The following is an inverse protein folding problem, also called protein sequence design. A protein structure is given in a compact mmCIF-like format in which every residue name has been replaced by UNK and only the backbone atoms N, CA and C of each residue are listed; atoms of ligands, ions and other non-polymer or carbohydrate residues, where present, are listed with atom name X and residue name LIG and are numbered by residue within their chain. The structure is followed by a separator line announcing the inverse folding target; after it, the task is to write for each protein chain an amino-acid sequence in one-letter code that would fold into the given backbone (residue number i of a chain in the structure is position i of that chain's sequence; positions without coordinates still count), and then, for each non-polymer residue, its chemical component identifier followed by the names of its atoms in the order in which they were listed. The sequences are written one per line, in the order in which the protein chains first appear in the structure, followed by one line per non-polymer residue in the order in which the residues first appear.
data_IF_842239383712
#
_entry.id   IF_842239383712
#
_cell.length_a   1.000
_cell.length_b   1.000
_cell.length_c   1.000
_cell.angle_alpha   90.00
_cell.angle_beta   90.00
_cell.angle_gamma   90.00
#
_symmetry.space_group_name_H-M   'P 1'
#
loop_
_entity.id
_entity.type
_entity.pdbx_description
1 polymer ?
#
# COMPACT_ATOMS: atom_id res chain seq x y z
N UNK A 1 -5.83 -14.89 11.37
CA UNK A 1 -6.98 -14.95 12.82
C UNK A 1 -8.36 -15.79 12.70
N UNK A 2 -8.42 -16.63 13.66
CA UNK A 2 -9.55 -17.37 13.38
C UNK A 2 -10.83 -16.71 14.84
N UNK A 3 -10.13 -15.45 15.12
CA UNK A 3 -10.98 -14.57 15.90
C UNK A 3 -12.18 -13.52 15.15
N UNK A 4 -11.31 -13.51 14.18
CA UNK A 4 -12.13 -12.55 12.59
C UNK A 4 -11.42 -11.04 12.85
N UNK A 5 -10.25 -10.64 13.61
CA UNK A 5 -9.68 -9.56 13.81
C UNK A 5 -8.65 -9.29 13.05
N UNK A 6 -8.15 -10.05 12.19
CA UNK A 6 -6.95 -10.18 11.64
C UNK A 6 -5.63 -9.80 12.43
N UNK A 7 -4.75 -8.84 11.80
CA UNK A 7 -3.75 -8.41 12.44
C UNK A 7 -4.24 -7.66 13.97
N UNK A 8 -5.35 -7.19 13.95
CA UNK A 8 -5.66 -6.19 14.73
C UNK A 8 -5.74 -7.34 16.10
N UNK A 9 -5.94 -8.55 16.28
CA UNK A 9 -6.34 -9.32 17.21
C UNK A 9 -6.12 -8.95 18.36
N UNK A 10 -4.51 -8.80 18.69
CA UNK A 10 -4.20 -8.73 20.46
C UNK A 10 -5.10 -7.37 20.71
N UNK A 11 -4.91 -6.20 20.01
CA UNK A 11 -5.76 -4.84 20.55
C UNK A 11 -7.27 -5.44 20.76
N UNK A 12 -8.46 -5.95 20.01
CA UNK A 12 -9.68 -6.34 20.02
C UNK A 12 -10.08 -6.74 20.91
N UNK A 13 -9.42 -8.07 20.84
CA UNK A 13 -9.72 -9.26 22.02
C UNK A 13 -9.18 -8.50 23.42
N UNK A 14 -8.10 -7.85 23.35
CA UNK A 14 -7.51 -7.53 24.56
C UNK A 14 -6.63 -8.70 25.36
N UNK A 15 -5.99 -9.32 24.32
CA UNK A 15 -4.93 -10.39 24.19
C UNK A 15 -3.74 -9.87 25.37
N UNK A 16 -3.56 -10.28 26.59
CA UNK A 16 -2.22 -10.09 27.61
C UNK A 16 -1.26 -10.22 26.52
N UNK A 17 -0.60 -9.61 27.26
CA UNK A 17 1.13 -9.98 26.20
C UNK A 17 1.66 -11.03 26.63
N UNK A 18 1.51 -11.85 27.82
CA UNK A 18 1.92 -12.96 28.46
C UNK A 18 1.49 -14.10 27.36
N UNK A 19 0.48 -13.84 27.27
CA UNK A 19 -0.77 -15.02 26.41
C UNK A 19 -0.13 -14.74 24.51
N UNK A 20 -0.01 -13.89 24.37
CA UNK A 20 0.25 -13.34 23.04
C UNK A 20 1.33 -13.86 22.90
N UNK A 21 2.62 -13.28 23.57
CA UNK A 21 3.77 -14.05 23.30
C UNK A 21 4.20 -15.32 23.56
N UNK A 22 3.42 -16.51 23.66
CA UNK A 22 3.38 -17.64 23.14
C UNK A 22 2.90 -18.11 22.02
N UNK A 23 1.89 -17.37 21.12
CA UNK A 23 1.97 -17.60 19.67
C UNK A 23 2.68 -18.63 18.80
N UNK A 24 4.11 -17.09 18.71
CA UNK A 24 5.25 -17.46 18.14
C UNK A 24 5.21 -18.98 18.08
N UNK A 25 5.49 -19.71 19.06
CA UNK A 25 5.33 -21.52 19.22
C UNK A 25 4.79 -21.91 18.48
N UNK A 26 3.22 -21.53 17.83
CA UNK A 26 2.27 -21.96 17.01
C UNK A 26 2.26 -21.93 15.31
N UNK A 27 3.56 -20.66 15.43
CA UNK A 27 4.19 -20.13 13.93
C UNK A 27 4.93 -20.53 13.51
N UNK A 28 4.85 -21.72 12.11
CA UNK A 28 5.65 -22.79 11.04
C UNK A 28 4.82 -22.26 9.82
N UNK A 29 5.51 -21.69 9.37
CA UNK A 29 5.32 -21.24 8.11
C UNK A 29 6.11 -22.40 7.01
N UNK A 30 5.93 -23.29 6.77
CA UNK A 30 7.05 -24.69 6.34
C UNK A 30 6.28 -24.46 5.07
N UNK A 31 5.05 -24.01 4.48
CA UNK A 31 5.06 -23.91 2.95
C UNK A 31 5.53 -22.60 2.40
N UNK A 32 6.06 -21.93 2.87
CA UNK A 32 6.52 -20.38 2.56
C UNK A 32 7.76 -20.64 1.26
N UNK A 33 7.35 -20.04 0.39
CA UNK A 33 8.17 -20.04 -1.16
C UNK A 33 8.23 -18.52 -1.38
N UNK A 34 9.06 -18.34 -0.92
CA UNK A 34 9.57 -16.72 -1.60
C UNK A 34 9.68 -16.43 -3.20
N UNK A 35 10.31 -17.20 -3.63
CA UNK A 35 10.84 -17.51 -5.59
C UNK A 35 9.12 -17.59 -5.90
N UNK A 36 8.17 -18.19 -5.47
CA UNK A 36 6.79 -18.47 -5.68
C UNK A 36 5.90 -17.06 -5.53
N UNK A 37 6.02 -16.52 -4.68
CA UNK A 37 5.59 -14.87 -4.14
C UNK A 37 6.14 -14.43 -5.02
N UNK A 38 7.36 -14.36 -5.26
CA UNK A 38 7.80 -13.17 -6.47
C UNK A 38 7.45 -13.66 -7.65
N UNK A 39 7.60 -14.61 -8.31
CA UNK A 39 6.96 -14.61 -9.57
C UNK A 39 5.68 -14.98 -9.24
N UNK A 40 4.49 -14.53 -8.82
CA UNK A 40 3.13 -14.47 -8.83
C UNK A 40 2.71 -12.85 -8.69
N UNK A 41 3.85 -12.26 -8.10
CA UNK A 41 3.74 -10.96 -8.25
C UNK A 41 4.31 -10.19 -9.32
N UNK A 42 5.04 -10.16 -10.08
CA UNK A 42 5.49 -10.45 -11.36
C UNK A 42 4.64 -10.87 -12.19
N UNK A 43 3.99 -12.10 -12.29
CA UNK A 43 3.12 -12.50 -13.47
C UNK A 43 1.89 -11.30 -13.26
N UNK A 44 1.07 -11.13 -12.24
CA UNK A 44 0.70 -10.08 -11.45
C UNK A 44 0.94 -8.61 -12.17
N UNK A 45 2.21 -8.55 -12.99
CA UNK A 45 2.46 -7.43 -13.63
C UNK A 45 3.06 -6.32 -11.99
N UNK A 46 3.15 -6.71 -11.35
CA UNK A 46 3.73 -5.70 -9.97
C UNK A 46 5.09 -5.67 -9.78
N UNK A 47 5.41 -4.16 -9.74
CA UNK A 47 7.11 -3.57 -10.04
C UNK A 47 7.46 -3.69 -8.28
N UNK A 48 7.08 -3.87 -7.25
CA UNK A 48 7.57 -4.00 -5.67
C UNK A 48 6.58 -4.63 -4.91
N UNK A 49 7.10 -4.87 -3.86
CA UNK A 49 6.44 -5.90 -2.88
C UNK A 49 6.68 -5.08 -1.54
N UNK A 50 5.69 -5.38 -0.66
CA UNK A 50 6.25 -4.21 0.86
C UNK A 50 6.06 -5.90 1.25
N UNK A 51 7.04 -5.85 2.75
CA UNK A 51 6.11 -6.68 3.06
C UNK A 51 6.56 -6.59 4.62
N UNK A 52 6.35 -6.80 5.89
CA UNK A 52 5.67 -6.48 7.00
C UNK A 52 6.90 -7.28 8.06
N UNK A 53 7.72 -5.90 8.33
CA UNK A 53 9.25 -6.78 8.69
C UNK A 53 8.54 -6.93 10.55
N UNK A 54 8.04 -5.65 11.03
CA UNK A 54 7.34 -6.37 12.30
C UNK A 54 6.26 -4.88 12.30
N UNK A 55 4.76 -6.12 12.92
CA UNK A 55 3.78 -4.77 13.32
C UNK A 55 3.75 -4.41 14.54
N UNK A 56 2.55 -4.02 14.77
CA UNK A 56 1.70 -3.31 16.41
C UNK A 56 1.90 -4.31 17.30
N UNK A 57 2.05 -5.40 17.03
CA UNK A 57 2.32 -6.13 18.32
C UNK A 57 3.65 -7.27 18.67
N UNK A 58 5.10 -6.08 17.62
CA UNK A 58 5.93 -5.73 18.07
C UNK A 58 6.75 -7.31 17.68
N UNK A 59 5.87 -8.45 17.36
CA UNK A 59 6.82 -9.47 16.46
C UNK A 59 7.63 -9.14 15.07
N UNK A 60 8.64 -9.50 15.11
CA UNK A 60 9.79 -9.28 13.89
C UNK A 60 9.88 -10.50 13.47
N UNK A 61 9.52 -10.41 11.78
CA UNK A 61 9.21 -11.34 10.81
C UNK A 61 10.76 -11.90 10.02
N UNK A 62 12.21 -10.72 11.14
CA UNK A 62 13.90 -11.09 10.86
C UNK A 62 14.25 -11.53 11.80
N UNK A 63 15.67 -11.60 11.49
CA UNK A 63 16.87 -12.37 12.56
C UNK A 63 17.24 -11.13 13.18
N UNK A 64 16.43 -10.39 14.00
CA UNK A 64 16.91 -9.55 14.50
C UNK A 64 17.44 -9.35 15.51
N UNK A 65 18.62 -8.76 15.99
CA UNK A 65 19.89 -8.65 17.32
C UNK A 65 18.98 -7.61 18.67
N UNK A 66 18.53 -7.24 18.23
CA UNK A 66 17.80 -6.12 18.92
C UNK A 66 16.38 -6.06 19.70
N UNK A 67 15.98 -7.49 19.67
CA UNK A 67 15.42 -8.20 20.10
C UNK A 67 15.07 -9.80 19.95
N UNK A 68 14.84 -10.33 21.04
CA UNK A 68 14.22 -11.74 20.80
C UNK A 68 13.23 -12.41 20.39
N UNK A 69 12.30 -11.07 20.66
CA UNK A 69 10.59 -11.39 19.66
C UNK A 69 10.47 -11.09 18.28
N UNK A 70 11.11 -12.43 17.63
CA UNK A 70 11.13 -12.76 16.25
C UNK A 70 11.29 -13.99 15.94
N UNK A 71 10.98 -14.45 14.49
CA UNK A 71 10.87 -15.63 13.35
C UNK A 71 11.40 -16.41 14.56
N UNK A 72 13.12 -16.19 14.20
CA UNK A 72 14.45 -17.04 14.48
C UNK A 72 14.32 -17.49 15.73
N UNK A 73 14.21 -16.40 16.66
CA UNK A 73 14.36 -17.26 18.36
C UNK A 73 13.26 -17.90 18.65
N UNK A 74 12.29 -17.37 18.33
CA UNK A 74 10.32 -17.70 19.25
C UNK A 74 9.82 -18.49 18.31
N UNK A 75 10.18 -19.09 17.13
CA UNK A 75 9.27 -20.22 16.42
C UNK A 75 10.22 -21.45 16.18
N UNK A 76 9.50 -22.43 15.76
CA UNK A 76 9.90 -23.60 15.19
C UNK A 76 10.46 -23.29 14.21
N UNK A 77 10.18 -22.44 13.64
CA UNK A 77 10.31 -22.16 11.75
C UNK A 77 12.37 -21.86 11.92
N UNK A 78 12.58 -21.27 12.62
CA UNK A 78 13.87 -20.87 12.62
C UNK A 78 14.73 -20.06 11.64
N UNK A 79 13.94 -19.63 10.77
CA UNK A 79 14.57 -18.76 9.34
C UNK A 79 14.21 -17.22 9.43
N UNK A 80 14.65 -16.87 8.76
CA UNK A 80 14.58 -15.34 8.37
C UNK A 80 14.21 -15.23 7.11
N UNK A 81 12.31 -15.30 7.18
CA UNK A 81 11.82 -15.07 5.67
C UNK A 81 12.35 -13.53 5.09
N UNK A 82 12.55 -12.75 5.71
CA UNK A 82 12.69 -11.46 4.93
C UNK A 82 14.13 -11.20 4.04
N UNK A 83 14.96 -12.31 4.37
CA UNK A 83 16.25 -12.32 4.02
C UNK A 83 15.85 -13.10 2.41
N UNK A 84 15.35 -14.54 3.01
CA UNK A 84 14.77 -15.22 1.30
C UNK A 84 14.08 -14.65 0.51
N UNK A 85 13.30 -13.66 0.57
CA UNK A 85 12.36 -12.99 0.02
C UNK A 85 13.40 -12.03 -1.12
N UNK A 86 14.17 -11.20 0.07
CA UNK A 86 14.80 -10.43 -0.32
C UNK A 86 15.84 -10.71 -1.52
N UNK A 87 16.55 -12.19 -1.43
CA UNK A 87 17.21 -12.73 -2.41
C UNK A 87 16.41 -12.97 -3.93
N UNK A 88 15.25 -13.56 -3.93
CA UNK A 88 14.17 -13.79 -4.09
C UNK A 88 13.45 -12.55 -5.11
N UNK A 89 13.31 -11.62 -4.49
CA UNK A 89 13.13 -10.15 -4.99
C UNK A 89 14.19 -9.77 -6.07
N UNK A 90 15.49 -9.51 -5.63
CA UNK A 90 16.46 -9.43 -6.54
C UNK A 90 16.85 -10.11 -7.66
N UNK A 91 16.82 -11.63 -7.76
CA UNK A 91 16.99 -12.31 -8.67
C UNK A 91 16.08 -11.80 -9.62
N UNK A 92 15.17 -11.53 -9.61
CA UNK A 92 13.94 -11.34 -10.53
C UNK A 92 13.62 -10.20 -10.90
N UNK A 93 14.35 -8.92 -9.99
CA UNK A 93 14.21 -7.20 -10.46
C UNK A 93 13.21 -6.97 -9.78
N UNK A 94 12.28 -7.14 -8.84
CA UNK A 94 11.32 -6.68 -8.26
C UNK A 94 11.70 -6.05 -6.81
N UNK A 95 11.36 -4.99 -6.66
CA UNK A 95 11.94 -3.61 -5.77
C UNK A 95 11.01 -4.37 -4.46
N UNK A 96 12.14 -4.71 -3.33
CA UNK A 96 11.32 -4.54 -1.87
C UNK A 96 11.62 -3.71 -1.06
N UNK A 97 10.37 -3.66 -0.34
CA UNK A 97 10.14 -2.30 0.61
C UNK A 97 10.20 -2.92 1.63
N UNK A 98 10.39 -2.83 2.95
CA UNK A 98 9.40 -3.28 4.30
C UNK A 98 9.14 -2.18 4.56
N UNK A 99 7.53 -2.45 5.09
CA UNK A 99 6.67 -2.12 6.46
C UNK A 99 7.16 -2.15 7.68
N UNK A 100 7.37 -1.38 8.17
CA UNK A 100 8.27 -1.17 9.76
C UNK A 100 6.90 -0.38 10.97
N UNK A 101 6.06 -1.01 11.97
CA UNK A 101 5.39 -0.34 12.39
C UNK A 101 5.84 0.54 13.62
N UNK A 102 5.84 1.65 13.11
CA UNK A 102 6.33 3.06 14.67
C UNK A 102 5.50 2.53 16.31
N UNK A 103 4.31 1.89 16.20
CA UNK A 103 3.75 1.39 16.68
C UNK A 103 4.13 0.30 17.50
N UNK A 104 4.26 0.20 19.28
CA UNK A 104 4.23 -1.52 19.59
C UNK A 104 3.45 -1.67 21.05
N UNK A 105 3.11 -2.61 20.79
CA UNK A 105 1.89 -2.67 21.94
C UNK A 105 2.65 -4.10 22.94
N UNK A 106 3.47 -4.63 22.50
CA UNK A 106 4.46 -5.02 23.62
C UNK A 106 5.71 -4.32 24.34
N UNK A 107 6.05 -3.42 23.66
CA UNK A 107 7.27 -3.04 24.17
C UNK A 107 6.84 -2.40 25.17
N UNK A 108 7.83 -2.26 26.52
CA UNK A 108 7.71 -1.49 28.18
C UNK A 108 8.34 -0.49 27.74
N UNK A 109 9.12 0.19 26.50
CA UNK A 109 9.89 1.40 26.14
C UNK A 109 9.13 2.47 25.50
N UNK A 110 7.75 1.89 24.80
CA UNK A 110 6.75 2.19 24.04
C UNK A 110 6.18 3.50 25.41
N UNK A 111 6.28 4.23 25.56
CA UNK A 111 5.82 4.97 27.22
C UNK A 111 6.05 6.26 26.54
N UNK A 112 5.08 7.67 26.76
CA UNK A 112 3.93 6.98 27.30
C UNK A 112 3.00 6.29 26.13
N UNK A 113 2.10 5.67 26.53
CA UNK A 113 1.80 4.59 25.78
C UNK A 113 0.35 5.21 24.74
N UNK A 114 0.19 4.68 23.63
CA UNK A 114 -0.84 5.36 22.59
C UNK A 114 -2.04 5.34 22.60
N UNK A 115 -2.86 5.47 21.49
CA UNK A 115 -4.21 5.37 21.91
C UNK A 115 -4.75 4.06 21.93
N UNK A 116 -4.20 2.89 21.59
CA UNK A 116 -4.60 1.68 21.06
C UNK A 116 -3.85 0.63 22.00
N UNK A 117 -3.91 -0.56 22.16
CA UNK A 117 -3.51 -1.22 23.07
C UNK A 117 -4.44 -1.00 24.78
N UNK A 118 -4.79 -0.26 24.91
CA UNK A 118 -5.20 0.10 26.43
C UNK A 118 -5.76 -0.62 26.98
N UNK A 119 -6.46 -1.87 26.65
CA UNK A 119 -7.03 -2.75 27.39
C UNK A 119 -6.54 -3.73 27.32
N UNK A 120 -4.85 -4.05 26.62
CA UNK A 120 -4.04 -5.09 26.71
C UNK A 120 -3.00 -5.39 28.14
N UNK A 121 -3.68 -6.37 29.04
CA UNK A 121 -2.51 -6.78 30.12
C UNK A 121 -1.21 -7.14 29.62
N UNK A 122 -0.60 -6.48 30.99
CA UNK A 122 0.70 -7.29 31.48
C UNK A 122 1.82 -6.11 30.51
N UNK A 123 0.94 -4.95 30.22
CA UNK A 123 1.86 -3.79 29.52
C UNK A 123 2.25 -2.84 30.68
N UNK A 124 3.72 -2.74 30.13
CA UNK A 124 4.31 -1.71 31.26
C UNK A 124 3.67 -0.63 31.50
N UNK A 125 3.95 -0.35 33.00
CA UNK A 125 3.56 0.95 33.48
C UNK A 125 4.38 2.20 33.16
N UNK A 126 5.57 2.24 32.73
CA UNK A 126 6.82 2.86 32.87
C UNK A 126 7.82 2.80 30.96
N UNK A 127 8.49 3.99 30.71
CA UNK A 127 9.48 2.89 29.64
C UNK A 127 10.27 4.47 29.86
N UNK A 128 11.04 4.29 28.41
CA UNK A 128 12.06 4.98 27.91
C UNK A 128 11.86 5.84 26.92
N UNK A 129 11.22 6.57 26.17
CA UNK A 129 10.61 6.92 25.16
C UNK A 129 12.35 6.82 24.28
N UNK A 130 13.18 7.07 24.36
CA UNK A 130 14.44 7.05 24.00
C UNK A 130 15.32 5.86 23.53
N UNK A 131 14.76 5.09 24.73
CA UNK A 131 15.78 3.51 24.46
C UNK A 131 14.18 2.77 23.34
N UNK A 132 13.04 3.16 23.03
CA UNK A 132 12.27 2.73 22.12
C UNK A 132 12.89 3.42 20.58
N UNK A 133 13.00 4.79 20.65
CA UNK A 133 13.92 5.39 19.31
C UNK A 133 15.52 4.98 18.91
N UNK A 134 15.98 4.14 20.46
CA UNK A 134 17.24 3.73 19.94
C UNK A 134 17.20 2.27 19.17
N UNK A 135 15.67 1.35 19.67
CA UNK A 135 15.82 0.12 19.58
C UNK A 135 14.88 0.39 18.19
N UNK A 136 14.23 1.27 17.76
CA UNK A 136 13.78 0.89 15.92
C UNK A 136 15.11 1.32 14.91
N UNK A 137 15.92 2.53 15.49
CA UNK A 137 17.12 2.77 14.83
C UNK A 137 18.08 1.59 14.73
N UNK A 138 17.95 0.79 15.75
CA UNK A 138 19.20 -0.30 15.55
C UNK A 138 18.36 -1.19 14.19
N UNK A 139 16.72 -1.72 14.78
CA UNK A 139 16.34 -2.74 13.79
C UNK A 139 16.07 -1.85 12.24
N UNK A 140 15.87 -0.68 12.26
CA UNK A 140 16.07 -0.12 10.52
C UNK A 140 17.66 0.02 10.09
N UNK A 141 18.92 -0.06 11.17
CA UNK A 141 19.98 -0.15 10.48
C UNK A 141 20.49 -1.59 9.87
N UNK A 142 19.91 -2.53 10.64
CA UNK A 142 19.60 -3.94 10.74
C UNK A 142 19.16 -4.33 9.11
N UNK A 143 18.06 -4.13 9.26
CA UNK A 143 17.43 -4.11 7.60
C UNK A 143 17.68 -3.63 6.30
N UNK A 144 18.68 -2.11 6.67
CA UNK A 144 19.13 -1.45 5.34
C UNK A 144 20.97 -2.32 5.29
N UNK A 145 20.91 -3.26 5.99
CA UNK A 145 22.62 -3.34 5.84
C UNK A 145 22.68 -5.18 5.82
N UNK A 146 21.58 -5.89 5.84
CA UNK A 146 21.82 -7.32 5.87
C UNK A 146 20.95 -7.88 5.05
N UNK A 147 19.92 -7.27 4.12
CA UNK A 147 19.18 -7.35 3.18
C UNK A 147 19.16 -7.26 1.91
N UNK A 148 20.13 -6.65 1.67
CA UNK A 148 20.80 -5.93 -0.06
C UNK A 148 20.18 -4.66 -0.13
N UNK A 149 19.95 -4.12 -1.16
CA UNK A 149 19.14 -2.98 -1.63
C UNK A 149 17.75 -3.30 -1.43
N UNK A 150 17.35 -2.39 -0.63
CA UNK A 150 16.13 -1.94 -0.26
C UNK A 150 15.82 -0.95 -0.90
N UNK A 151 14.34 -0.73 -1.32
CA UNK A 151 14.03 0.34 -2.02
C UNK A 151 13.22 1.37 -1.30
N UNK A 152 12.64 0.89 -0.41
CA UNK A 152 11.59 1.92 0.84
C UNK A 152 11.50 1.27 2.07
N UNK A 153 11.32 2.19 2.88
CA UNK A 153 10.56 1.91 4.23
C UNK A 153 9.51 2.54 4.00
N UNK A 154 8.30 1.56 4.77
CA UNK A 154 6.59 2.21 4.77
C UNK A 154 6.34 2.25 6.48
N UNK A 155 6.19 3.77 7.28
CA UNK A 155 6.05 3.61 8.76
C UNK A 155 4.78 3.43 8.42
N UNK A 156 4.09 2.60 9.38
CA UNK A 156 2.63 2.93 10.01
C UNK A 156 2.49 3.33 11.09
N UNK A 157 1.35 3.55 12.35
CA UNK A 157 1.25 3.99 13.58
C UNK A 157 1.64 5.18 14.40
N UNK A 158 2.25 6.65 13.13
CA UNK A 158 2.38 7.61 14.02
C UNK A 158 0.92 8.39 14.75
N UNK A 159 -0.44 7.32 14.11
CA UNK A 159 -1.66 8.56 14.76
C UNK A 159 -1.81 7.88 15.99
N UNK A 160 -1.27 6.94 16.50
CA UNK A 160 -1.23 6.12 17.53
C UNK A 160 -0.70 6.92 19.05
N UNK A 161 -0.27 8.01 18.86
CA UNK A 161 0.62 8.76 19.94
C UNK A 161 -0.31 10.56 19.13
N UNK A 162 -0.83 10.38 18.94
CA UNK A 162 -2.08 11.50 18.47
C UNK A 162 -2.89 11.43 19.95
N UNK A 163 -3.07 13.19 20.55
CA UNK A 163 -3.99 13.16 21.45
C UNK A 163 -5.36 12.63 20.88
N UNK A 164 -6.26 12.14 21.51
CA UNK A 164 -7.82 12.37 20.77
C UNK A 164 -8.89 13.05 21.33
N UNK A 165 -9.66 14.06 21.19
CA UNK A 165 -10.80 15.01 22.68
C UNK A 165 -11.85 14.28 22.16
N UNK A 166 -12.40 13.38 21.08
CA UNK A 166 -13.64 13.05 21.47
C UNK A 166 -14.01 12.83 19.75
N UNK A 167 -13.50 13.84 19.50
CA UNK A 167 -13.59 14.46 17.74
C UNK A 167 -12.71 15.16 16.80
N UNK A 168 -11.92 15.28 17.34
CA UNK A 168 -10.51 15.21 16.50
C UNK A 168 -9.72 14.87 17.08
N UNK A 169 -7.63 14.60 16.28
CA UNK A 169 -6.68 14.25 16.47
C UNK A 169 -6.06 15.63 17.13
N UNK A 170 -5.42 15.69 18.28
CA UNK A 170 -4.68 16.99 18.59
C UNK A 170 -3.09 16.45 18.17
N UNK A 171 -2.03 17.10 19.33
CA UNK A 171 -1.01 17.51 18.92
C UNK A 171 -0.18 15.66 19.30
N UNK A 172 1.36 15.83 18.73
CA UNK A 172 1.58 13.96 19.13
C UNK A 172 2.27 14.24 20.46
N UNK A 173 2.15 13.21 21.02
CA UNK A 173 2.60 13.49 22.36
C UNK A 173 3.59 13.05 22.56
N UNK A 174 4.94 12.66 21.94
CA UNK A 174 6.10 12.19 22.04
C UNK A 174 6.86 12.85 20.37
N UNK A 175 7.63 13.13 20.54
CA UNK A 175 8.92 13.10 19.76
C UNK A 175 9.46 12.23 19.27
N UNK A 176 9.12 12.00 17.64
CA UNK A 176 9.18 10.08 16.79
C UNK A 176 10.90 10.92 16.16
N UNK A 177 11.25 11.82 16.53
CA UNK A 177 13.01 11.77 16.10
C UNK A 177 13.11 11.82 14.52
N UNK A 178 12.16 11.62 13.76
CA UNK A 178 11.66 11.75 12.03
C UNK A 178 13.34 12.34 11.24
N UNK A 179 13.96 13.52 11.92
CA UNK A 179 15.18 13.52 11.33
C UNK A 179 16.19 12.74 11.43
N UNK A 180 16.27 12.51 12.48
CA UNK A 180 17.50 11.79 12.61
C UNK A 180 17.18 10.16 12.24
N UNK A 181 15.71 9.70 12.36
CA UNK A 181 15.39 8.13 11.43
C UNK A 181 15.32 8.09 10.06
N UNK A 182 15.27 9.52 9.69
CA UNK A 182 15.24 9.73 8.22
C UNK A 182 16.08 9.60 7.41
N UNK A 183 17.16 10.96 8.10
CA UNK A 183 18.70 10.88 8.13
C UNK A 183 19.55 9.46 7.81
N UNK A 184 19.20 8.59 8.73
CA UNK A 184 19.86 7.25 9.03
C UNK A 184 19.56 6.62 7.87
N UNK A 185 18.15 6.65 7.60
CA UNK A 185 18.16 5.51 6.64
C UNK A 185 18.35 5.67 4.80
N UNK A 186 18.86 7.61 4.76
CA UNK A 186 19.39 7.93 3.71
C UNK A 186 21.03 8.01 3.72
N UNK A 187 21.44 7.95 4.80
CA UNK A 187 22.96 7.71 4.90
C UNK A 187 23.28 6.00 4.86
N UNK A 188 22.64 5.06 4.97
CA UNK A 188 22.89 3.97 4.82
C UNK A 188 22.43 3.35 3.42
N UNK A 189 21.36 3.42 3.06
CA UNK A 189 20.97 3.36 1.47
C UNK A 189 20.23 5.09 0.93
N UNK A 190 21.46 5.54 0.00
CA UNK A 190 20.63 6.94 -0.41
C UNK A 190 19.40 6.81 -1.51
N UNK A 191 19.09 5.80 -2.00
CA UNK A 191 18.25 5.43 -3.04
C UNK A 191 16.87 5.12 -2.13
N UNK A 192 16.70 4.21 -0.62
CA UNK A 192 16.00 4.31 -0.08
C UNK A 192 14.82 5.10 0.20
N UNK A 193 13.42 4.90 -0.47
CA UNK A 193 12.30 5.94 -0.14
C UNK A 193 11.94 5.86 1.17
N UNK A 194 10.81 6.59 1.40
CA UNK A 194 10.47 6.89 2.81
C UNK A 194 9.17 7.49 2.80
N UNK A 195 8.46 6.48 2.86
CA UNK A 195 6.70 6.87 3.24
C UNK A 195 6.04 6.58 5.05
N UNK A 196 5.31 7.07 5.27
CA UNK A 196 4.63 7.11 6.82
C UNK A 196 3.00 7.63 6.44
N UNK A 197 2.29 6.64 6.90
CA UNK A 197 1.09 6.46 7.09
C UNK A 197 0.54 7.08 7.98
N UNK A 198 0.70 8.28 8.11
CA UNK A 198 0.27 8.97 9.30
C UNK A 198 -0.92 9.87 9.01
N UNK A 199 -1.38 9.84 7.52
CA UNK A 199 -2.98 10.94 7.12
C UNK A 199 -2.62 12.54 7.50
N UNK A 200 -1.11 13.29 7.28
CA UNK A 200 -1.18 14.36 7.36
C UNK A 200 -0.48 14.73 5.65
N UNK A 201 0.01 15.70 5.89
CA UNK A 201 0.67 16.74 4.61
C UNK A 201 1.65 16.23 5.19
N UNK A 202 2.80 15.93 3.66
CA UNK A 202 4.19 15.36 3.81
C UNK A 202 5.15 15.76 5.23
N UNK A 203 6.16 14.90 5.56
CA UNK A 203 7.01 15.46 6.54
C UNK A 203 8.10 15.53 6.17
N UNK A 204 8.96 16.11 6.42
CA UNK A 204 10.43 16.42 5.80
C UNK A 204 11.31 15.39 5.38
N UNK A 205 11.96 14.81 4.63
CA UNK A 205 12.61 13.56 4.35
C UNK A 205 11.64 12.65 3.88
N UNK A 206 10.43 12.61 3.85
CA UNK A 206 9.52 11.87 3.40
C UNK A 206 9.69 12.17 1.49
N UNK A 207 9.39 10.78 0.64
CA UNK A 207 9.69 10.50 -0.67
C UNK A 207 8.62 10.17 -1.07
N UNK A 208 7.32 9.98 -0.64
CA UNK A 208 6.43 9.62 -1.50
C UNK A 208 4.95 9.47 -0.21
N UNK A 209 3.71 10.23 -0.37
CA UNK A 209 3.05 10.30 0.12
C UNK A 209 1.78 9.69 0.36
N UNK A 210 1.39 8.78 1.14
CA UNK A 210 0.73 7.44 1.60
C UNK A 210 -0.75 7.93 2.01
N UNK A 211 -1.73 6.91 0.96
CA UNK A 211 -3.64 6.69 1.57
C UNK A 211 -3.89 5.67 1.87
N UNK A 212 -4.59 5.35 2.51
CA UNK A 212 -4.67 4.02 3.18
C UNK A 212 -6.31 3.92 2.82
N UNK A 213 -6.92 3.24 1.61
CA UNK A 213 -8.28 2.98 1.59
C UNK A 213 -9.02 3.53 0.35
N UNK A 214 -8.80 5.02 0.68
CA UNK A 214 -8.77 6.23 -0.37
C UNK A 214 -7.71 6.64 -0.98
N UNK A 215 -8.49 6.90 -2.12
CA UNK A 215 -7.80 7.70 -2.80
C UNK A 215 -7.81 9.52 -2.86
N UNK A 216 -6.78 9.87 -3.20
CA UNK A 216 -5.66 11.16 -2.64
C UNK A 216 -6.74 11.93 -2.78
N UNK A 217 -7.25 12.76 -1.85
CA UNK A 217 -8.28 13.91 -1.84
C UNK A 217 -9.67 13.16 -1.29
N UNK A 218 -9.79 12.07 -1.33
CA UNK A 218 -11.16 11.26 -1.07
C UNK A 218 -11.30 11.09 0.96
N UNK A 219 -12.30 11.18 1.33
CA UNK A 219 -12.21 10.58 2.87
C UNK A 219 -13.25 9.80 2.69
N UNK A 220 -13.43 8.69 2.40
CA UNK A 220 -14.80 7.48 2.37
C UNK A 220 -14.72 6.81 3.54
N UNK A 221 -13.16 6.40 4.20
CA UNK A 221 -13.01 5.65 5.36
C UNK A 221 -13.51 6.73 6.48
N UNK A 222 -13.14 7.80 6.52
CA UNK A 222 -13.23 8.54 7.65
C UNK A 222 -11.99 9.44 8.72
N UNK A 223 -10.80 8.42 8.26
CA UNK A 223 -9.65 8.89 8.44
C UNK A 223 -8.89 9.26 7.02
N UNK A 224 -9.25 9.26 5.94
CA UNK A 224 -8.60 9.91 4.92
C UNK A 224 -7.88 11.62 4.98
N UNK A 225 -6.59 11.48 4.33
CA UNK A 225 -6.16 12.69 4.53
C UNK A 225 -6.82 13.99 3.75
N UNK A 226 -6.83 15.05 4.12
CA UNK A 226 -8.14 16.00 3.68
C UNK A 226 -7.57 16.31 2.65
N UNK A 227 -7.96 16.71 1.70
CA UNK A 227 -7.57 17.61 0.39
C UNK A 227 -6.52 18.93 0.57
N UNK A 228 -6.57 19.36 1.42
CA UNK A 228 -5.66 20.34 1.50
C UNK A 228 -3.94 20.03 2.49
N UNK A 229 -4.01 18.66 2.80
CA UNK A 229 -2.58 17.82 3.18
C UNK A 229 -2.18 17.53 2.01
N UNK A 230 -2.83 17.20 0.78
CA UNK A 230 -2.19 16.40 -0.64
C UNK A 230 -1.03 17.63 -0.84
N UNK A 231 0.22 16.91 -0.60
CA UNK A 231 1.67 17.21 -1.18
C UNK A 231 2.00 16.86 -2.79
N UNK A 232 3.17 17.75 -3.17
CA UNK A 232 3.54 17.71 -4.38
C UNK A 232 4.21 16.06 -4.65
N UNK A 233 4.64 15.38 -3.12
CA UNK A 233 5.14 14.28 -3.60
C UNK A 233 4.68 13.04 -4.38
N UNK A 234 5.46 12.08 -5.01
CA UNK A 234 4.52 11.02 -5.58
C UNK A 234 3.49 10.32 -4.48
N UNK A 235 2.64 9.51 -4.87
CA UNK A 235 1.68 9.18 -3.98
C UNK A 235 1.40 7.53 -4.36
N UNK A 236 1.08 7.13 -3.26
CA UNK A 236 0.35 5.58 -3.13
C UNK A 236 -0.51 5.16 -1.97
N UNK A 237 -1.68 4.70 -2.71
CA UNK A 237 -2.61 4.21 -2.10
C UNK A 237 -2.68 2.61 -1.99
N UNK A 238 -3.04 2.21 -0.69
CA UNK A 238 -2.62 0.77 0.00
C UNK A 238 -4.16 0.42 -0.29
N UNK A 239 -4.70 -0.45 -0.74
CA UNK A 239 -6.13 -1.49 -0.51
C UNK A 239 -5.72 -3.00 -0.53
N UNK A 240 -6.76 -3.41 0.71
CA UNK A 240 -7.14 -5.02 0.39
C UNK A 240 -7.84 -5.83 -0.57
N UNK A 241 -7.60 -7.30 -1.03
CA UNK A 241 -8.37 -8.06 -1.61
C UNK A 241 -9.66 -8.10 -1.45
N UNK A 242 -9.58 -8.11 0.09
CA UNK A 242 -10.64 -8.52 1.28
C UNK A 242 -11.29 -7.72 2.43
N UNK A 243 -11.89 -7.71 3.39
CA UNK A 243 -11.72 -6.66 4.48
C UNK A 243 -10.09 -6.40 5.03
N UNK A 244 -9.33 -7.47 5.72
CA UNK A 244 -8.61 -7.59 6.69
C UNK A 244 -7.15 -7.45 5.86
N UNK A 245 -6.51 -6.55 6.52
CA UNK A 245 -4.93 -6.65 6.37
C UNK A 245 -3.81 -7.58 6.19
N UNK A 246 -4.64 -8.50 7.32
CA UNK A 246 -3.80 -9.51 7.56
C UNK A 246 -4.39 -11.39 7.15
N UNK A 247 -3.84 -12.33 7.02
CA UNK A 247 -5.24 -13.47 6.79
C UNK A 247 -6.68 -13.64 8.29
N UNK A 248 -7.04 -13.67 7.76
CA UNK A 248 -8.77 -13.50 8.73
C UNK A 248 -9.24 -14.76 7.53
N UNK A 249 -9.77 -15.96 8.84
CA UNK A 249 -10.53 -17.45 8.32
C UNK A 249 -11.86 -16.77 7.97
N UNK A 250 -12.48 -15.95 8.63
CA UNK A 250 -13.68 -15.45 9.12
C UNK A 250 -14.45 -14.22 7.76
N UNK A 251 -12.75 -13.56 6.99
CA UNK A 251 -12.94 -12.51 6.13
C UNK A 251 -13.48 -13.18 4.46
N UNK A 252 -14.81 -13.65 4.27
CA UNK A 252 -15.06 -14.05 2.54
C UNK A 252 -15.21 -13.12 2.18
N UNK A 253 -14.91 -11.91 2.15
CA UNK A 253 -15.89 -10.66 1.02
C UNK A 253 -14.61 -10.74 0.53
N UNK A 254 -14.45 -11.21 -0.87
CA UNK A 254 -13.27 -10.38 -1.59
C UNK A 254 -13.93 -9.81 -2.94
N UNK A 255 -12.81 -8.61 -3.05
CA UNK A 255 -13.55 -7.48 -4.28
C UNK A 255 -13.64 -8.63 -5.71
N UNK A 256 -14.38 -8.21 -6.74
CA UNK A 256 -14.15 -8.71 -7.73
C UNK A 256 -12.94 -8.29 -8.54
N UNK A 257 -12.42 -9.28 -9.65
CA UNK A 257 -11.27 -8.42 -10.68
C UNK A 257 -11.75 -7.41 -11.10
N UNK A 258 -12.99 -6.95 -11.49
CA UNK A 258 -13.44 -5.77 -12.13
C UNK A 258 -13.21 -4.28 -10.81
N UNK A 259 -13.52 -4.76 -9.73
CA UNK A 259 -13.83 -3.84 -8.83
C UNK A 259 -12.26 -3.50 -8.27
N UNK A 260 -11.26 -4.57 -8.74
CA UNK A 260 -10.00 -4.23 -8.58
C UNK A 260 -9.22 -3.67 -9.51
N UNK A 261 -9.56 -3.98 -10.51
CA UNK A 261 -8.72 -3.46 -12.01
C UNK A 261 -9.20 -1.84 -11.72
N UNK A 262 -10.40 -1.51 -11.54
CA UNK A 262 -11.22 -0.53 -11.58
C UNK A 262 -10.55 0.73 -10.29
N UNK A 263 -10.15 -0.18 -9.42
CA UNK A 263 -9.40 0.73 -8.43
C UNK A 263 -7.76 0.81 -9.16
N UNK A 264 -7.27 -0.34 -9.36
CA UNK A 264 -6.15 0.29 -10.11
C UNK A 264 -6.19 1.37 -11.04
N UNK A 265 -6.86 1.04 -12.21
CA UNK A 265 -7.26 2.59 -12.85
C UNK A 265 -7.05 4.06 -12.32
N UNK A 266 -8.00 3.76 -11.28
CA UNK A 266 -8.81 5.07 -10.25
C UNK A 266 -7.43 5.43 -9.54
N UNK A 267 -6.35 4.77 -9.27
CA UNK A 267 -5.28 5.12 -8.31
C UNK A 267 -4.31 5.47 -9.79
N UNK A 268 -4.09 5.10 -10.87
CA UNK A 268 -3.26 6.08 -12.07
C UNK A 268 -4.20 7.07 -11.93
N UNK A 269 -5.23 6.85 -12.30
CA UNK A 269 -5.67 8.61 -12.86
C UNK A 269 -6.16 9.61 -11.55
N UNK A 270 -5.56 9.13 -10.41
CA UNK A 270 -5.21 10.07 -9.17
C UNK A 270 -3.89 10.29 -9.22
N UNK A 271 -2.87 10.17 -10.27
CA UNK A 271 -1.94 9.61 -10.12
C UNK A 271 -0.83 9.91 -8.66
N UNK A 272 -1.40 8.55 -8.25
CA UNK A 272 -0.86 7.16 -7.48
C UNK A 272 -0.70 6.25 -7.68
N UNK A 273 0.68 5.40 -7.31
CA UNK A 273 0.67 3.90 -7.40
C UNK A 273 -0.27 3.49 -6.51
N UNK A 274 -0.75 2.08 -6.79
CA UNK A 274 -1.51 1.14 -6.27
C UNK A 274 -0.98 0.10 -5.59
N UNK A 275 -0.79 -0.07 -4.26
CA UNK A 275 -0.01 -0.78 -3.63
C UNK A 275 -0.99 -2.42 -2.73
N UNK A 276 -1.66 -3.42 -3.40
CA UNK A 276 -2.60 -4.42 -3.05
C UNK A 276 -1.97 -5.34 -2.52
N UNK A 277 -2.68 -5.31 -1.52
CA UNK A 277 -2.29 -6.29 -0.47
C UNK A 277 -3.11 -7.47 -0.32
N UNK A 278 -2.13 -8.79 -0.14
CA UNK A 278 -2.51 -10.04 0.71
C UNK A 278 -2.31 -10.18 1.68
N UNK A 279 -2.95 -11.30 2.32
CA UNK A 279 -2.76 -11.72 3.67
C UNK A 279 -2.49 -12.93 3.82
N UNK A 280 -0.95 -13.69 3.59
CA UNK A 280 -0.46 -15.17 3.43
C UNK A 280 -1.23 -15.72 4.93
N UNK A 281 -1.67 -17.07 4.65
CA UNK A 281 -2.08 -17.81 5.66
C UNK A 281 -0.49 -18.05 6.59
N UNK A 282 -0.86 -18.87 7.56
CA UNK A 282 -0.18 -18.87 8.88
C UNK A 282 0.70 -19.86 8.32
N UNK A 283 0.81 -21.02 6.92
CA UNK A 283 1.65 -22.24 6.85
C UNK A 283 2.59 -21.08 5.59
N UNK A 284 2.14 -20.33 4.96
CA UNK A 284 3.12 -19.41 4.56
C UNK A 284 2.95 -19.28 3.17
N UNK A 285 1.50 -19.98 2.35
CA UNK A 285 0.86 -19.61 1.17
C UNK A 285 -0.03 -18.79 1.50
N UNK A 286 0.02 -17.85 0.03
CA UNK A 286 -1.08 -16.81 -0.60
C UNK A 286 -2.41 -17.56 -0.61
N UNK A 287 -3.48 -17.10 0.03
CA UNK A 287 -4.65 -17.48 -0.46
C UNK A 287 -4.92 -17.99 -2.02
N UNK A 288 -5.95 -18.82 -2.42
CA UNK A 288 -6.22 -19.35 -3.82
C UNK A 288 -7.16 -18.53 -4.35
N UNK A 289 -7.54 -17.78 -3.72
CA UNK A 289 -8.34 -16.84 -3.87
C UNK A 289 -7.72 -15.09 -3.99
N UNK A 290 -6.28 -14.97 -3.60
CA UNK A 290 -6.06 -14.00 -4.07
C UNK A 290 -4.76 -14.24 -5.29
N UNK A 291 -4.52 -15.06 -5.30
CA UNK A 291 -3.72 -15.86 -7.09
C UNK A 291 -4.46 -15.67 -7.67
N UNK A 292 -5.49 -15.51 -7.46
CA UNK A 292 -6.59 -16.28 -8.35
C UNK A 292 -7.11 -14.50 -9.19
N UNK A 293 -7.21 -13.61 -8.18
CA UNK A 293 -7.32 -12.48 -8.41
C UNK A 293 -6.34 -11.29 -9.42
N UNK A 294 -4.95 -11.75 -8.68
CA UNK A 294 -3.69 -11.26 -8.89
C UNK A 294 -3.05 -11.34 -10.97
N UNK A 295 -3.64 -13.11 -10.52
CA UNK A 295 -3.25 -13.33 -12.20
C UNK A 295 -4.19 -13.04 -13.38
N UNK A 296 -5.37 -12.64 -12.79
CA UNK A 296 -6.46 -12.13 -13.75
C UNK A 296 -6.11 -10.21 -13.80
N UNK A 297 -5.79 -9.85 -12.91
CA UNK A 297 -5.45 -8.07 -12.72
C UNK A 297 -4.02 -8.57 -13.88
N UNK A 298 -2.87 -9.27 -13.53
CA UNK A 298 -1.97 -9.70 -14.90
C UNK A 298 -2.60 -10.07 -16.17
N UNK A 299 -3.33 -10.15 -16.35
CA UNK A 299 -3.39 -10.62 -17.73
C UNK A 299 -4.26 -9.31 -18.16
N UNK A 300 -4.78 -8.66 -17.35
CA UNK A 300 -5.47 -7.03 -17.79
C UNK A 300 -4.52 -5.98 -18.23
N UNK A 301 -3.58 -6.03 -17.26
CA UNK A 301 -2.23 -5.52 -17.11
C UNK A 301 -1.28 -5.54 -18.35
N UNK A 302 -1.42 -7.08 -18.69
CA UNK A 302 -0.60 -7.51 -20.29
C UNK A 302 -1.71 -6.82 -21.52
N UNK A 303 -2.28 -6.89 -21.69
CA UNK A 303 -3.12 -6.31 -22.88
C UNK A 303 -3.30 -4.40 -22.36
N UNK A 304 -3.04 -3.87 -21.59
CA UNK A 304 -3.65 -2.51 -21.20
C UNK A 304 -2.28 -1.55 -20.28
N UNK A 305 -1.48 -2.10 -19.90
CA UNK A 305 -0.61 -2.10 -19.18
C UNK A 305 0.09 -0.75 -19.38
N UNK A 306 0.14 -0.79 -21.13
CA UNK A 306 1.00 0.97 -21.69
C UNK A 306 0.12 2.00 -21.20
N UNK A 307 -0.89 1.80 -20.54
CA UNK A 307 -2.13 2.92 -20.30
C UNK A 307 -2.00 3.25 -18.77
N UNK A 308 -1.21 2.15 -17.87
CA UNK A 308 -0.56 2.48 -16.37
C UNK A 308 0.80 2.81 -16.29
N UNK A 309 1.72 1.82 -16.76
CA UNK A 309 2.76 2.14 -16.26
C UNK A 309 3.88 3.47 -17.10
N UNK A 310 4.28 4.03 -16.28
CA UNK A 310 5.25 4.98 -16.42
C UNK A 310 4.06 6.35 -16.93
N UNK A 311 2.96 6.53 -16.39
CA UNK A 311 1.98 7.73 -16.10
C UNK A 311 2.08 8.50 -15.19
N UNK A 312 1.54 9.44 -15.65
CA UNK A 312 0.64 10.55 -14.73
C UNK A 312 -0.69 11.03 -14.67
N UNK A 313 -1.07 11.46 -13.47
CA UNK A 313 -2.86 12.35 -13.98
C UNK A 313 -2.47 12.94 -15.12
N UNK A 314 -3.59 12.04 -16.25
CA UNK A 314 -3.82 13.28 -17.00
C UNK A 314 -4.62 14.39 -17.15
N UNK A 315 -5.03 15.40 -18.03
CA UNK A 315 -6.02 16.35 -18.39
C UNK A 315 -7.73 16.13 -17.88
N UNK A 316 -8.20 16.80 -17.20
CA UNK A 316 -9.49 16.16 -16.53
C UNK A 316 -9.74 15.91 -14.84
N UNK A 317 -10.85 16.36 -14.31
CA UNK A 317 -10.75 16.03 -13.35
C UNK A 317 -11.69 14.47 -12.99
N UNK A 318 -10.57 13.63 -12.73
CA UNK A 318 -11.05 12.52 -12.25
C UNK A 318 -12.38 12.36 -11.92
N UNK A 319 -13.49 11.70 -12.27
CA UNK A 319 -14.86 11.15 -11.95
C UNK A 319 -15.16 9.80 -11.67
N UNK A 320 -16.29 9.24 -11.01
CA UNK A 320 -16.24 8.17 -10.28
C UNK A 320 -16.51 7.39 -12.13
N UNK A 321 -16.97 7.90 -13.38
CA UNK A 321 -17.32 7.09 -14.76
C UNK A 321 -16.13 7.52 -15.52
N UNK A 322 -14.80 8.78 -15.11
CA UNK A 322 -13.99 8.59 -16.34
C UNK A 322 -12.58 9.09 -15.29
N UNK A 323 -11.87 8.54 -15.79
CA UNK A 323 -10.08 9.61 -15.32
C UNK A 323 -9.32 9.16 -16.25
N UNK A 324 -8.04 10.11 -16.08
CA UNK A 324 -7.00 10.04 -17.46
C UNK A 324 -5.83 9.88 -17.24
N UNK A 325 -4.80 9.49 -17.49
CA UNK A 325 -3.46 8.98 -17.55
C UNK A 325 -2.47 9.65 -18.51
N UNK A 326 -1.37 9.87 -18.66
CA UNK A 326 -0.91 10.82 -19.36
C UNK A 326 0.71 10.27 -19.62
N UNK A 327 1.11 9.95 -20.49
CA UNK A 327 3.13 10.17 -21.12
C UNK A 327 3.45 10.41 -22.42
N UNK A 328 4.23 11.40 -21.89
CA UNK A 328 5.01 11.81 -23.81
C UNK A 328 4.23 12.12 -25.02
N UNK A 329 3.22 13.10 -24.11
CA UNK A 329 1.81 13.56 -25.42
C UNK A 329 1.03 12.86 -25.84
N UNK A 330 1.06 11.75 -24.93
CA UNK A 330 -0.23 10.71 -25.16
C UNK A 330 -1.12 10.65 -23.76
N UNK A 331 -2.42 10.90 -24.12
CA UNK A 331 -3.35 10.74 -23.41
C UNK A 331 -4.08 9.30 -23.24
N UNK A 332 -4.51 8.97 -21.84
CA UNK A 332 -4.99 7.54 -21.89
C UNK A 332 -6.75 8.15 -21.05
N UNK A 333 -7.76 7.80 -22.19
CA UNK A 333 -8.98 8.49 -21.14
C UNK A 333 -9.55 6.54 -21.13
N UNK A 334 -9.76 6.46 -19.63
CA UNK A 334 -10.32 5.52 -19.32
C UNK A 334 -12.00 5.83 -18.57
N UNK A 335 -12.68 5.10 -19.42
CA UNK A 335 -13.65 5.19 -19.25
C UNK A 335 -14.83 4.12 -18.48
N UNK A 336 -15.07 4.55 -17.20
CA UNK A 336 -15.40 3.35 -16.34
C UNK A 336 -17.13 3.02 -16.21
N UNK A 337 -17.72 3.76 -16.97
CA UNK A 337 -19.65 3.76 -16.65
C UNK A 337 -19.64 3.48 -18.42
N UNK A 338 -19.66 2.35 -18.55
CA UNK A 338 -20.13 2.02 -19.78
C UNK A 338 -21.53 2.13 -20.62
N UNK A 339 -22.60 2.67 -19.24
CA UNK A 339 -23.52 3.70 -19.93
C UNK A 339 -24.02 4.55 -21.04
N UNK A 340 -22.82 5.50 -21.17
CA UNK A 340 -23.04 6.80 -21.63
C UNK A 340 -22.53 6.63 -23.30
N UNK A 341 -23.59 7.44 -23.75
CA UNK A 341 -22.77 7.65 -25.40
C UNK A 341 -22.30 8.81 -26.06
N UNK A 342 -22.14 9.31 -24.70
CA UNK A 342 -21.28 10.96 -24.51
C UNK A 342 -20.17 11.32 -23.67
N UNK A 343 -19.17 11.60 -23.83
CA UNK A 343 -18.27 11.97 -22.63
C UNK A 343 -18.04 13.59 -22.83
N UNK A 344 -17.72 14.43 -22.07
CA UNK A 344 -17.23 15.72 -21.80
C UNK A 344 -16.16 15.95 -21.32
N UNK A 345 -15.30 16.17 -21.60
CA UNK A 345 -13.77 16.76 -20.74
C UNK A 345 -14.35 17.96 -20.99
N UNK A 346 -14.46 19.08 -19.73
CA UNK A 346 -15.00 20.01 -19.64
C UNK A 346 -13.25 21.09 -19.64
N UNK A 347 -13.27 22.14 -20.55
CA UNK A 347 -12.04 23.25 -20.22
C UNK A 347 -10.73 22.69 -21.20
N UNK A 348 -10.81 21.68 -21.76
CA UNK A 348 -9.84 20.90 -23.06
C UNK A 348 -9.27 21.64 -23.82
N UNK A 349 -8.06 22.50 -23.68
CA UNK A 349 -7.38 23.49 -24.68
C UNK A 349 -6.47 22.82 -25.69
N UNK A 350 -6.55 21.14 -25.68
CA UNK A 350 -4.86 20.91 -26.39
C UNK A 350 -5.52 20.18 -28.06
N UNK A 351 -4.70 20.77 -28.68
CA UNK A 351 -4.63 20.45 -29.91
C UNK A 351 -4.45 18.47 -30.18
N UNK A 352 -5.79 18.48 -30.72
CA UNK A 352 -5.84 16.68 -30.82
C UNK A 352 -5.48 16.41 -32.30
N UNK A 353 -4.20 15.41 -32.43
CA UNK A 353 -3.53 15.07 -33.27
C UNK A 353 -4.06 13.92 -33.86
N UNK A 354 -4.29 12.80 -32.79
CA UNK A 354 -5.47 11.65 -33.11
C UNK A 354 -6.05 11.28 -32.17
N UNK A 355 -6.95 10.50 -32.53
CA UNK A 355 -7.92 10.06 -31.19
C UNK A 355 -8.98 8.85 -31.64
N UNK A 356 -8.47 7.18 -31.03
CA UNK A 356 -8.91 6.38 -31.12
C UNK A 356 -9.07 5.01 -29.74
N UNK A 357 -10.22 4.46 -30.10
CA UNK A 357 -9.82 3.58 -29.20
C UNK A 357 -8.78 2.45 -29.31
N UNK A 358 -8.45 2.19 -27.93
CA UNK A 358 -6.97 1.41 -27.77
C UNK A 358 -7.41 -0.09 -28.12
N UNK A 359 -7.86 -0.93 -28.19
CA UNK A 359 -8.52 -1.83 -28.30
C UNK A 359 -8.53 -2.26 -29.45
N UNK A 360 -9.11 -1.65 -30.99
CA UNK A 360 -8.76 -2.08 -32.30
C UNK A 360 -8.72 -0.89 -32.75
N UNK A 361 -7.56 0.07 -32.31
CA UNK A 361 -7.37 1.70 -33.49
C UNK A 361 -8.67 2.00 -34.34
N UNK A 362 -10.26 1.72 -33.61
CA UNK A 362 -10.86 2.48 -34.46
C UNK A 362 -10.81 4.44 -33.93
N UNK A 363 -11.13 5.13 -35.11
CA UNK A 363 -11.08 6.47 -35.17
C UNK A 363 -12.16 6.96 -34.00
N UNK A 364 -12.30 7.84 -33.26
CA UNK A 364 -13.19 8.47 -32.42
C UNK A 364 -13.96 9.65 -32.63
N UNK A 365 -14.98 9.92 -32.55
CA UNK A 365 -15.73 11.24 -33.00
C UNK A 365 -15.46 11.72 -31.87
N UNK A 366 -15.40 13.31 -32.41
CA UNK A 366 -15.12 13.80 -31.71
C UNK A 366 -15.20 15.68 -31.58
N UNK A 367 -15.01 16.41 -30.49
CA UNK A 367 -15.36 17.86 -31.12
C UNK A 367 -14.95 18.84 -30.16
N UNK A 368 -14.00 19.68 -29.97
CA UNK A 368 -13.12 20.58 -29.21
C UNK A 368 -14.25 21.45 -29.55
N UNK A 369 -14.40 22.68 -28.70
CA UNK A 369 -15.28 23.71 -28.16
C UNK A 369 -15.05 24.76 -27.21
N UNK A 370 -15.88 25.56 -27.05
CA UNK A 370 -15.95 26.60 -26.06
C UNK A 370 -15.76 25.85 -24.85
N UNK A 371 -16.80 24.89 -24.59
CA UNK A 371 -17.43 24.07 -22.97
C UNK A 371 -16.15 22.66 -23.39
N UNK A 372 -15.43 22.71 -23.87
CA UNK A 372 -13.97 21.68 -23.98
C UNK A 372 -14.15 20.71 -24.90
N UNK A 373 -13.82 19.01 -24.87
CA UNK A 373 -13.60 17.89 -25.54
C UNK A 373 -14.72 17.43 -25.21
N UNK A 374 -15.67 17.00 -26.48
CA UNK A 374 -16.98 16.06 -26.79
C UNK A 374 -16.59 14.91 -27.41
N UNK A 375 -16.92 14.12 -27.04
CA UNK A 375 -16.91 12.76 -27.73
C UNK A 375 -17.74 11.74 -27.32
N UNK A 376 -18.16 10.49 -28.84
CA UNK A 376 -18.99 9.39 -29.12
C UNK A 376 -18.42 8.32 -28.40
N UNK A 377 -19.13 7.54 -27.69
CA UNK A 377 -18.81 6.16 -27.31
C UNK A 377 -19.73 4.88 -27.79
N UNK A 378 -19.75 4.65 -29.15
CA UNK A 378 -20.73 3.46 -29.67
C UNK A 378 -20.50 2.40 -28.89
N UNK A 379 -22.06 1.83 -28.50
CA UNK A 379 -22.15 0.54 -27.34
C UNK A 379 -21.46 -0.56 -28.22
N UNK A 380 -21.16 -0.64 -29.42
CA UNK A 380 -20.24 -2.29 -29.78
C UNK A 380 -18.46 -1.93 -29.64
N UNK A 381 -18.20 -1.05 -29.12
CA UNK A 381 -16.81 -0.94 -28.54
C UNK A 381 -16.61 -0.69 -26.87
N UNK A 382 -17.02 -0.96 -26.76
CA UNK A 382 -17.32 -0.52 -24.90
C UNK A 382 -17.06 -1.97 -24.52
N UNK A 383 -16.13 -1.56 -23.67
CA UNK A 383 -15.53 -2.40 -22.18
C UNK A 383 -16.59 -2.91 -21.14
N UNK A 384 -16.91 -4.07 -20.41
CA UNK A 384 -17.31 -4.22 -19.58
C UNK A 384 -16.28 -3.57 -17.66
N UNK A 385 -15.28 -3.59 -18.13
CA UNK A 385 -14.27 -2.70 -17.32
C UNK A 385 -13.81 -1.19 -17.37
N UNK A 386 -13.47 -1.22 -18.92
CA UNK A 386 -12.81 -0.07 -18.75
C UNK A 386 -12.60 -0.07 -20.42
N UNK A 387 -13.26 1.18 -21.19
CA UNK A 387 -12.98 1.32 -22.60
C UNK A 387 -12.25 2.61 -22.87
N UNK A 388 -10.94 1.80 -23.31
CA UNK A 388 -9.51 2.83 -23.30
C UNK A 388 -9.48 4.17 -24.46
N UNK A 389 -9.48 5.24 -24.52
CA UNK A 389 -9.34 5.96 -25.34
C UNK A 389 -7.86 6.46 -25.77
N UNK A 390 -7.09 6.04 -26.99
CA UNK A 390 -5.75 6.72 -26.38
C UNK A 390 -5.75 8.15 -27.32
N UNK A 391 -5.50 9.31 -27.19
CA UNK A 391 -5.36 10.57 -27.54
C UNK A 391 -3.50 10.93 -27.83
N UNK A 392 -3.29 11.69 -29.13
CA UNK A 392 -2.31 12.10 -29.13
C UNK A 392 -2.15 13.40 -29.32
N UNK A 393 -1.57 14.26 -28.13
CA UNK A 393 -1.88 15.81 -28.31
C UNK A 393 -0.50 16.36 -28.74
#
# INVERSE_FOLDING_TARGET
SVLGDGEWVMNNQNISVDTYEKLPLFFNPVDYNPEQWVKMAKDAGMKYITITSRHHDGFSMFDTKASDYNIVERTHYKKDVLKALAEACKKEDIKLFFYYSLLDWRSDDYFPRGRTGNGIEGRAESGDWNKYIAFMKAQLTELLTNYGEIAGIWFDGHWDQKEWDGKKFGAVKVDWHYDEIYSLIHQLQPQCLIGNNHHLAPIKGEDFQMFEKDLPGKNTTGWGTSSGDIGALPKEVCETINGSWGFNLQDKKHKSDAELITYLINAAGYGSNLLLNVGPMPNGEIQPEHIASLKNIGKWLNKNGETIYGTRQGPGAPSGSMVSTQKEGIVYLHLLDNKKDTYLIPHFEGKIKKMTFFANGQKVVHKVDEFGLTFAVPKEVRDDIDTIIKMEI
#
